data_IF_125757932128
#
_entry.id   IF_125757932128
#
_cell.length_a   1.000
_cell.length_b   1.000
_cell.length_c   1.000
_cell.angle_alpha   90.00
_cell.angle_beta   90.00
_cell.angle_gamma   90.00
#
_symmetry.space_group_name_H-M   'P 1'
#
loop_
_entity.id
_entity.type
_entity.pdbx_description
1 polymer ?
#
# COMPACT_ATOMS: atom_id res chain seq x y z
N UNK A 1 25.84 4.82 3.75
CA UNK A 1 24.26 4.81 4.25
C UNK A 1 23.87 3.69 4.08
N UNK A 2 23.19 2.51 4.68
CA UNK A 2 22.90 1.37 5.08
C UNK A 2 21.23 1.11 4.34
N UNK A 3 20.65 0.55 3.82
CA UNK A 3 19.08 0.26 3.33
C UNK A 3 18.57 -1.06 3.55
N UNK A 4 17.91 -1.12 4.11
CA UNK A 4 17.07 -2.64 4.38
C UNK A 4 15.41 -2.51 3.31
N UNK A 5 15.15 -3.26 3.12
CA UNK A 5 13.87 -3.70 2.31
C UNK A 5 12.77 -4.93 2.89
N UNK A 6 11.42 -4.32 3.46
CA UNK A 6 10.99 -5.59 3.93
C UNK A 6 9.83 -5.33 2.72
N UNK A 7 9.65 -6.98 2.47
CA UNK A 7 9.07 -7.23 1.51
C UNK A 7 7.41 -7.11 1.74
N UNK A 8 6.38 -7.44 1.36
CA UNK A 8 4.92 -7.70 2.35
C UNK A 8 3.54 -7.96 0.90
N UNK A 9 3.25 -8.96 0.95
CA UNK A 9 2.08 -9.12 -0.27
C UNK A 9 0.84 -9.13 0.36
N UNK A 10 -0.29 -8.79 -0.44
CA UNK A 10 -1.29 -9.21 0.19
C UNK A 10 -2.28 -8.86 -1.38
N UNK A 11 -3.66 -9.08 -1.24
CA UNK A 11 -4.57 -8.94 -1.81
C UNK A 11 -5.63 -7.91 -2.07
N UNK A 12 -5.96 -7.08 -2.90
CA UNK A 12 -6.75 -6.19 -2.57
C UNK A 12 -8.21 -5.84 -4.02
N UNK A 13 -9.00 -5.53 -4.19
CA UNK A 13 -10.03 -5.01 -5.07
C UNK A 13 -9.82 -3.12 -5.50
N UNK A 14 -10.32 -2.77 -6.44
CA UNK A 14 -10.42 -1.69 -6.86
C UNK A 14 -11.14 -1.41 -8.19
N UNK A 15 -11.43 -0.39 -8.70
CA UNK A 15 -11.34 0.17 -10.27
C UNK A 15 -11.37 1.92 -9.98
N UNK A 16 -11.09 2.41 -11.17
CA UNK A 16 -10.39 3.49 -11.70
C UNK A 16 -11.71 4.34 -12.36
N UNK A 17 -12.22 5.38 -11.92
CA UNK A 17 -12.52 6.68 -12.15
C UNK A 17 -12.43 6.93 -13.17
N UNK A 18 -13.30 7.70 -14.21
CA UNK A 18 -13.00 8.78 -15.59
C UNK A 18 -11.64 7.76 -16.72
N UNK A 19 -11.61 7.00 -16.30
CA UNK A 19 -10.65 5.67 -17.15
C UNK A 19 -11.40 4.80 -17.95
N UNK A 20 -11.34 4.95 -19.67
CA UNK A 20 -11.88 3.92 -20.22
C UNK A 20 -11.43 2.54 -20.87
N UNK A 21 -9.93 2.42 -19.90
CA UNK A 21 -9.17 0.89 -20.19
C UNK A 21 -10.38 -0.08 -19.45
N UNK A 22 -9.94 -1.31 -19.29
CA UNK A 22 -10.53 -2.47 -18.52
C UNK A 22 -10.65 -2.12 -17.04
N UNK A 23 -9.30 -1.50 -16.38
CA UNK A 23 -9.75 -0.98 -14.87
C UNK A 23 -10.80 0.13 -14.34
N UNK A 24 -11.93 0.46 -15.24
CA UNK A 24 -12.87 0.86 -14.87
C UNK A 24 -13.89 -0.40 -14.52
N UNK A 25 -13.87 -1.92 -14.59
CA UNK A 25 -14.30 -2.49 -14.07
C UNK A 25 -13.91 -2.65 -12.43
N UNK A 26 -14.43 -3.86 -11.56
CA UNK A 26 -14.11 -3.90 -10.73
C UNK A 26 -13.03 -5.07 -11.00
N UNK A 27 -12.23 -4.92 -10.20
CA UNK A 27 -10.98 -5.88 -10.32
C UNK A 27 -10.10 -6.53 -9.30
N UNK A 28 -9.40 -7.14 -9.28
CA UNK A 28 -8.41 -7.58 -8.20
C UNK A 28 -6.76 -7.42 -8.24
N UNK A 29 -5.88 -7.20 -7.54
CA UNK A 29 -4.61 -7.95 -7.75
C UNK A 29 -4.07 -8.93 -6.54
N UNK A 30 -3.16 -9.53 -6.45
CA UNK A 30 -2.31 -9.91 -5.58
C UNK A 30 -0.65 -8.72 -5.30
N UNK A 31 -0.60 -7.94 -4.94
CA UNK A 31 0.05 -6.67 -4.59
C UNK A 31 1.35 -7.41 -3.60
N UNK A 32 2.40 -6.63 -4.45
CA UNK A 32 3.73 -6.88 -3.63
C UNK A 32 4.41 -5.37 -3.14
N UNK A 33 4.51 -5.11 -2.20
CA UNK A 33 5.02 -3.88 -1.61
C UNK A 33 6.13 -3.95 -1.31
N UNK A 34 7.34 -3.38 -1.92
CA UNK A 34 8.96 -3.25 -1.06
C UNK A 34 8.89 -1.36 -0.66
N UNK A 35 9.21 -1.96 0.78
CA UNK A 35 9.73 -0.38 1.91
C UNK A 35 10.92 -0.73 1.74
N UNK A 36 11.33 0.11 1.25
CA UNK A 36 13.06 0.84 2.03
C UNK A 36 13.17 1.79 3.34
N UNK A 37 13.70 1.12 3.64
CA UNK A 37 13.77 1.81 5.38
C UNK A 37 15.86 2.22 5.08
N UNK A 38 16.02 3.36 5.31
CA UNK A 38 17.42 3.77 5.25
C UNK A 38 18.38 4.26 6.19
N UNK A 39 19.44 4.50 6.86
CA UNK A 39 20.17 4.97 7.97
C UNK A 39 21.59 5.44 7.51
N UNK A 40 22.27 6.40 7.76
CA UNK A 40 23.64 6.38 7.66
C UNK A 40 24.59 5.65 8.78
N UNK A 41 23.73 5.27 9.67
CA UNK A 41 24.36 4.91 10.99
C UNK A 41 23.35 3.19 11.69
N UNK A 42 24.56 2.44 11.72
CA UNK A 42 23.41 1.11 12.61
C UNK A 42 23.56 2.02 13.86
N UNK A 43 22.40 0.55 14.44
CA UNK A 43 22.17 1.31 16.16
C UNK A 43 22.86 -0.15 16.61
N UNK A 44 22.91 -0.41 18.01
CA UNK A 44 23.75 -0.92 18.96
C UNK A 44 24.10 -2.52 18.77
N UNK A 45 22.74 -2.80 17.83
CA UNK A 45 22.45 -4.19 17.23
C UNK A 45 23.08 -4.34 16.18
N UNK A 46 23.44 -3.38 15.60
CA UNK A 46 24.01 -3.57 13.38
C UNK A 46 23.04 -3.33 13.02
N UNK A 47 21.77 -2.95 13.19
CA UNK A 47 20.54 -2.91 12.50
C UNK A 47 20.53 -1.48 12.05
N UNK A 48 19.59 -1.35 10.91
CA UNK A 48 18.98 -0.28 10.34
C UNK A 48 17.84 0.09 11.26
N UNK A 49 16.92 -1.19 11.28
CA UNK A 49 15.75 -1.16 12.00
C UNK A 49 15.44 -2.50 12.19
N UNK A 50 14.70 -3.19 13.57
CA UNK A 50 14.20 -4.48 13.93
C UNK A 50 12.86 -5.20 12.40
N UNK A 51 13.48 -5.89 11.43
CA UNK A 51 12.17 -6.29 10.93
C UNK A 51 10.85 -6.70 11.27
N UNK A 52 11.21 -7.49 12.42
CA UNK A 52 10.09 -7.44 13.24
C UNK A 52 9.20 -6.20 14.01
N UNK A 53 9.85 -5.20 13.95
CA UNK A 53 8.93 -3.74 14.50
C UNK A 53 8.18 -3.51 13.18
N UNK A 54 8.76 -3.53 11.85
CA UNK A 54 8.36 -3.11 10.59
C UNK A 54 6.94 -4.42 10.27
N UNK A 55 7.45 -5.78 10.52
CA UNK A 55 6.16 -6.69 10.72
C UNK A 55 5.05 -6.40 11.31
N UNK A 56 5.12 -6.19 12.65
CA UNK A 56 4.24 -6.34 13.79
C UNK A 56 3.21 -4.67 13.29
N UNK A 57 4.15 -3.55 12.37
CA UNK A 57 3.13 -2.38 12.36
C UNK A 57 3.14 -1.78 11.23
N UNK A 58 3.29 -2.60 10.00
CA UNK A 58 3.43 -2.07 8.54
C UNK A 58 2.79 -3.20 8.35
N UNK A 59 3.01 -4.22 8.04
CA UNK A 59 2.21 -5.64 7.83
C UNK A 59 1.18 -5.79 8.49
N UNK A 60 1.48 -5.44 10.04
CA UNK A 60 -0.36 -5.23 10.27
C UNK A 60 -1.41 -4.59 10.00
N UNK A 61 -1.14 -3.46 9.97
CA UNK A 61 -1.82 -2.20 9.37
C UNK A 61 -2.22 -2.66 8.21
N UNK A 62 -1.13 -2.88 7.46
CA UNK A 62 -1.79 -3.75 5.93
C UNK A 62 -2.43 -4.41 5.78
N UNK A 63 -2.45 -5.80 6.49
CA UNK A 63 -3.83 -6.55 6.53
C UNK A 63 -4.62 -6.10 7.60
N UNK A 64 -4.91 -5.25 8.32
CA UNK A 64 -6.32 -4.83 8.85
C UNK A 64 -6.50 -3.70 8.01
N UNK A 65 -6.06 -3.06 7.57
CA UNK A 65 -6.40 -1.61 6.13
C UNK A 65 -6.63 -1.78 5.14
N UNK A 66 -5.87 -2.92 4.75
CA UNK A 66 -5.91 -2.68 2.93
C UNK A 66 -6.25 -4.63 2.58
N UNK A 67 -5.86 -5.25 3.08
CA UNK A 67 -5.91 -6.84 2.84
C UNK A 67 -6.98 -6.99 2.46
N UNK A 68 -7.80 -8.32 1.78
CA UNK A 68 -9.26 -8.24 1.15
C UNK A 68 -10.13 -6.86 1.36
N UNK A 69 -9.50 -6.28 0.93
CA UNK A 69 -10.98 -4.74 1.21
C UNK A 69 -10.89 -4.36 -0.35
N UNK A 70 -11.85 -3.79 -0.76
CA UNK A 70 -12.19 -3.03 -2.21
C UNK A 70 -12.34 -1.48 -2.19
N UNK A 71 -10.81 -0.94 -2.57
CA UNK A 71 -10.53 0.04 -2.76
C UNK A 71 -10.95 1.19 -3.46
N UNK A 72 -11.61 2.05 -3.38
CA UNK A 72 -12.65 3.25 -4.40
C UNK A 72 -12.11 4.28 -3.62
N UNK A 73 -12.22 4.84 -4.90
CA UNK A 73 -12.56 6.77 -4.84
C UNK A 73 -13.86 7.12 -4.28
N UNK A 74 -13.49 7.88 -2.88
CA UNK A 74 -14.56 7.95 -2.48
C UNK A 74 -15.96 8.53 -3.43
N UNK A 75 -15.92 8.97 -4.38
CA UNK A 75 -16.65 9.53 -5.01
C UNK A 75 -17.45 8.50 -5.81
N UNK A 76 -16.80 7.57 -5.94
CA UNK A 76 -17.49 5.96 -7.04
C UNK A 76 -18.56 5.25 -6.62
N UNK A 77 -19.90 5.62 -7.22
CA UNK A 77 -20.92 5.21 -7.21
C UNK A 77 -21.27 3.75 -7.38
N UNK A 78 -20.54 2.77 -6.98
CA UNK A 78 -20.71 1.50 -6.51
C UNK A 78 -20.76 1.62 -5.11
N UNK A 79 -20.23 2.19 -4.76
CA UNK A 79 -19.79 2.46 -3.11
C UNK A 79 -21.52 1.78 -2.43
N UNK A 80 -22.28 2.71 -2.46
CA UNK A 80 -23.87 2.50 -1.63
C UNK A 80 -24.34 0.71 -1.83
N UNK A 81 -24.43 0.28 -2.73
CA UNK A 81 -24.38 -0.85 -3.41
C UNK A 81 -23.61 -2.10 -2.23
N UNK A 82 -22.35 -1.83 -2.49
CA UNK A 82 -21.34 -3.17 -2.00
C UNK A 82 -21.71 -2.60 -0.10
N UNK A 83 -21.63 -1.56 0.15
CA UNK A 83 -22.15 -1.31 1.48
C UNK A 83 -23.70 -2.14 2.14
N UNK A 84 -24.33 -2.07 1.30
CA UNK A 84 -25.58 -3.01 1.38
C UNK A 84 -25.20 -4.44 1.05
N UNK A 85 -24.65 -4.97 0.55
CA UNK A 85 -23.68 -6.04 0.28
C UNK A 85 -23.04 -6.11 1.56
N UNK A 86 -22.51 -5.44 2.46
CA UNK A 86 -21.68 -5.62 3.55
C UNK A 86 -19.98 -5.82 3.01
N UNK A 87 -19.94 -5.77 2.16
CA UNK A 87 -18.41 -5.76 1.01
C UNK A 87 -17.53 -5.04 2.15
N UNK A 88 -16.19 -5.15 2.35
CA UNK A 88 -15.26 -4.76 3.23
C UNK A 88 -14.70 -3.76 1.65
N UNK A 89 -14.83 -1.97 2.26
CA UNK A 89 -14.33 -1.29 1.79
C UNK A 89 -13.32 -0.19 2.47
N UNK A 90 -12.86 0.53 1.40
CA UNK A 90 -12.20 1.89 1.90
C UNK A 90 -12.17 2.71 0.79
N UNK A 91 -12.59 3.33 1.40
CA UNK A 91 -12.50 4.87 0.55
C UNK A 91 -11.22 5.57 0.78
N UNK A 92 -10.81 6.07 -0.82
CA UNK A 92 -10.02 7.16 -0.93
C UNK A 92 -9.88 8.74 -1.70
N UNK A 93 -9.45 9.84 -1.64
CA UNK A 93 -9.74 10.65 -1.87
C UNK A 93 -9.32 10.93 -3.65
N UNK A 94 -8.24 10.04 -3.89
CA UNK A 94 -8.28 9.45 -5.20
C UNK A 94 -8.42 8.09 -6.27
N UNK A 95 -8.50 7.75 -7.47
CA UNK A 95 -8.65 6.92 -7.65
C UNK A 95 -7.71 6.04 -7.51
N UNK A 96 -7.74 4.59 -6.36
CA UNK A 96 -6.72 4.08 -5.81
C UNK A 96 -5.55 2.88 -6.92
N UNK A 97 -4.89 4.14 -7.58
CA UNK A 97 -3.84 3.26 -8.32
C UNK A 97 -2.61 2.70 -7.79
N UNK A 98 -1.90 2.56 -8.27
CA UNK A 98 -0.60 1.49 -7.63
C UNK A 98 0.64 2.86 -7.24
N UNK A 99 0.38 4.42 -7.85
CA UNK A 99 1.17 5.54 -7.41
C UNK A 99 0.55 6.07 -6.23
N UNK A 100 -1.10 6.09 -5.78
CA UNK A 100 -1.74 6.60 -4.86
C UNK A 100 -1.52 5.30 -3.46
N UNK A 101 -1.62 4.32 -3.72
CA UNK A 101 -1.33 3.40 -3.12
C UNK A 101 0.17 3.18 -2.25
N UNK A 102 1.18 3.47 -3.20
CA UNK A 102 2.66 3.63 -2.85
C UNK A 102 2.75 4.76 -1.76
N UNK A 103 2.02 6.17 -2.23
CA UNK A 103 2.54 7.22 -1.45
C UNK A 103 1.64 6.69 -0.21
N UNK A 104 0.53 5.94 -0.20
CA UNK A 104 -0.21 6.19 1.20
C UNK A 104 0.53 5.07 2.16
N UNK A 105 1.60 4.33 1.70
CA UNK A 105 1.56 3.12 2.35
C UNK A 105 3.14 4.25 3.01
N UNK A 106 4.02 5.19 2.07
CA UNK A 106 4.68 5.51 2.60
C UNK A 106 4.55 6.50 3.34
N UNK A 107 3.49 7.38 3.51
CA UNK A 107 2.76 8.03 4.14
C UNK A 107 2.42 7.86 5.56
N UNK A 108 1.93 6.33 5.73
CA UNK A 108 1.79 5.76 6.99
C UNK A 108 3.07 5.31 7.35
N UNK A 109 4.00 4.68 7.37
CA UNK A 109 5.36 4.09 7.51
C UNK A 109 6.15 5.21 8.02
N UNK A 110 6.16 6.72 7.34
CA UNK A 110 6.81 8.02 8.41
C UNK A 110 6.33 8.18 9.39
N UNK A 111 4.82 8.02 9.46
CA UNK A 111 3.90 8.68 10.74
C UNK A 111 3.97 8.14 11.62
N UNK A 112 4.30 6.40 11.48
CA UNK A 112 5.22 5.78 12.71
C UNK A 112 6.25 5.76 13.13
N UNK A 113 7.57 6.70 12.48
CA UNK A 113 8.81 6.88 12.62
C UNK A 113 9.64 6.56 12.12
N UNK A 114 9.26 5.57 11.05
CA UNK A 114 9.75 4.41 10.31
C UNK A 114 10.80 5.36 9.42
N UNK A 115 12.08 5.22 9.78
CA UNK A 115 13.09 5.87 8.15
C UNK A 115 12.75 5.41 7.15
N UNK A 116 11.74 5.39 6.38
CA UNK A 116 11.62 4.64 5.21
C UNK A 116 11.75 6.18 4.14
N UNK A 117 12.31 6.05 3.11
CA UNK A 117 12.69 6.51 1.94
C UNK A 117 12.60 6.35 0.48
N UNK A 118 11.69 4.83 0.41
CA UNK A 118 11.32 4.12 -0.51
C UNK A 118 10.01 3.26 -0.63
N UNK A 119 9.13 3.62 -1.19
CA UNK A 119 7.82 2.50 -1.40
C UNK A 119 7.56 2.15 -2.87
N UNK A 120 8.42 0.99 -3.16
CA UNK A 120 7.44 0.16 -4.79
C UNK A 120 6.25 -0.20 -4.29
N UNK A 121 5.27 -0.35 -5.24
CA UNK A 121 4.23 -0.91 -4.97
C UNK A 121 3.63 -1.65 -6.50
N UNK A 122 4.17 -2.78 -6.55
CA UNK A 122 3.93 -3.91 -7.67
C UNK A 122 2.20 -4.44 -7.54
N UNK A 123 1.64 -3.85 -8.62
CA UNK A 123 0.07 -4.25 -9.81
C UNK A 123 0.26 -5.83 -9.84
N UNK A 124 0.66 -5.93 -10.38
CA UNK A 124 1.37 -7.03 -11.10
C UNK A 124 2.72 -7.52 -11.05
N UNK A 125 3.16 -8.52 -11.39
CA UNK A 125 4.38 -9.26 -11.36
C UNK A 125 5.48 -8.28 -12.65
N UNK A 126 4.76 -7.41 -13.35
CA UNK A 126 6.01 -6.60 -14.31
C UNK A 126 5.72 -5.43 -14.33
N UNK A 127 4.88 -4.57 -13.21
CA UNK A 127 4.41 -3.31 -13.53
C UNK A 127 4.53 -2.85 -11.79
N UNK A 128 5.28 -2.04 -11.58
CA UNK A 128 4.98 -1.34 -9.95
C UNK A 128 5.31 0.43 -10.03
N UNK A 129 4.69 1.05 -9.40
CA UNK A 129 4.83 2.38 -9.27
C UNK A 129 5.92 2.81 -8.01
N UNK A 130 6.17 4.32 -7.74
CA UNK A 130 7.58 4.19 -6.83
C UNK A 130 6.91 5.68 -6.06
N UNK A 131 7.27 5.57 -5.05
CA UNK A 131 6.86 6.60 -4.56
C UNK A 131 8.56 7.00 -2.80
N UNK A 132 8.46 8.37 -3.03
CA UNK A 132 10.19 8.53 -2.35
C UNK A 132 9.91 9.80 -1.32
N UNK A 133 8.31 10.57 -1.29
CA UNK A 133 8.40 11.61 -0.80
C UNK A 133 8.46 12.53 -1.70
#
# INVERSE_FOLDING_TARGET
MFRVTKEIHFCYGHRLLNYEGKCRFLHGHNAKVEIDLSSESLDHRGMVIDFNDVKQVLQGWIDSALDHKMLLNKTDSVIPQLNSLKEPIVTLERNPTAEVLAQMIFDYAKSQGFPVTEVRFWETPTSFATYRG
#
